data_IF_391563487992
#
_entry.id   IF_391563487992
#
_cell.length_a   1.000
_cell.length_b   1.000
_cell.length_c   1.000
_cell.angle_alpha   90.00
_cell.angle_beta   90.00
_cell.angle_gamma   90.00
#
_symmetry.space_group_name_H-M   'P 1'
#
loop_
_entity.id
_entity.type
_entity.pdbx_description
1 polymer ?
#
# COMPACT_ATOMS: atom_id res chain seq x y z
N UNK A 1 -11.41 -34.71 69.67
CA UNK A 1 -11.77 -33.86 68.15
C UNK A 1 -10.52 -34.27 67.61
N UNK A 2 -10.03 -34.94 66.85
CA UNK A 2 -10.33 -35.75 65.61
C UNK A 2 -9.69 -35.21 64.68
N UNK A 3 -8.54 -35.60 63.99
CA UNK A 3 -7.93 -35.25 62.83
C UNK A 3 -8.58 -35.78 61.55
N UNK A 4 -9.69 -36.47 61.53
CA UNK A 4 -10.72 -37.04 61.05
C UNK A 4 -11.95 -35.88 60.53
N UNK A 5 -12.23 -34.79 61.13
CA UNK A 5 -12.91 -33.83 60.87
C UNK A 5 -12.56 -32.80 59.77
N UNK A 6 -10.63 -32.42 60.16
CA UNK A 6 -10.20 -31.60 59.49
C UNK A 6 -10.01 -32.06 58.04
N UNK A 7 -9.57 -33.28 58.08
CA UNK A 7 -9.47 -33.92 56.50
C UNK A 7 -10.75 -34.37 55.23
N UNK A 8 -12.20 -34.49 56.52
CA UNK A 8 -13.39 -34.13 56.04
C UNK A 8 -13.46 -32.48 55.08
N UNK A 9 -13.35 -31.63 55.97
CA UNK A 9 -13.40 -30.24 55.56
C UNK A 9 -12.33 -29.83 54.01
N UNK A 10 -11.20 -30.24 54.51
CA UNK A 10 -10.25 -30.26 53.32
C UNK A 10 -10.99 -30.56 51.79
N UNK A 11 -11.37 -32.14 52.12
CA UNK A 11 -11.74 -32.74 50.79
C UNK A 11 -12.96 -31.98 50.63
N UNK A 12 -14.40 -31.34 50.93
CA UNK A 12 -15.34 -30.83 50.55
C UNK A 12 -14.49 -29.84 49.89
N UNK A 13 -13.90 -29.26 50.38
CA UNK A 13 -13.22 -27.38 50.01
C UNK A 13 -12.43 -28.04 48.49
N UNK A 14 -12.17 -28.73 48.44
CA UNK A 14 -10.97 -29.50 47.23
C UNK A 14 -12.31 -29.30 45.73
N UNK A 15 -13.46 -30.51 46.58
CA UNK A 15 -14.29 -30.77 45.35
C UNK A 15 -15.10 -29.16 45.48
N UNK A 16 -15.68 -28.78 45.93
CA UNK A 16 -16.41 -27.34 45.56
C UNK A 16 -15.52 -26.22 44.93
N UNK A 17 -14.28 -26.48 44.88
CA UNK A 17 -13.37 -25.72 43.86
C UNK A 17 -13.18 -26.40 42.87
N UNK A 18 -13.03 -27.43 42.31
CA UNK A 18 -13.41 -28.10 40.67
C UNK A 18 -14.23 -27.96 39.95
N UNK A 19 -15.22 -28.25 41.08
CA UNK A 19 -16.95 -28.09 40.08
C UNK A 19 -17.34 -26.71 39.61
N UNK A 20 -16.47 -25.77 40.41
CA UNK A 20 -16.73 -24.13 39.95
C UNK A 20 -15.81 -23.97 38.87
N UNK A 21 -14.96 -24.47 38.74
CA UNK A 21 -13.50 -23.89 37.42
C UNK A 21 -14.36 -24.58 35.94
N UNK A 22 -14.99 -25.65 36.19
CA UNK A 22 -15.77 -26.62 35.26
C UNK A 22 -16.88 -25.95 34.63
N UNK A 23 -17.70 -25.33 35.37
CA UNK A 23 -18.63 -24.50 35.23
C UNK A 23 -18.66 -22.84 34.63
N UNK A 24 -17.73 -22.57 34.74
CA UNK A 24 -16.93 -21.09 34.24
C UNK A 24 -16.19 -21.11 32.68
N UNK A 25 -15.48 -22.35 32.55
CA UNK A 25 -14.93 -23.17 31.30
C UNK A 25 -16.17 -23.24 30.26
N UNK A 26 -17.27 -23.58 31.06
CA UNK A 26 -18.24 -24.39 29.72
C UNK A 26 -19.07 -22.98 29.36
N UNK A 27 -19.46 -22.05 30.39
CA UNK A 27 -19.67 -20.67 29.93
C UNK A 27 -19.04 -19.69 29.11
N UNK A 28 -17.73 -19.78 29.51
CA UNK A 28 -16.51 -18.75 28.50
C UNK A 28 -16.59 -19.35 27.31
N UNK A 29 -16.66 -20.62 26.91
CA UNK A 29 -16.56 -21.48 25.57
C UNK A 29 -17.86 -21.58 24.91
N UNK A 30 -18.91 -21.08 26.01
CA UNK A 30 -20.54 -20.94 25.11
C UNK A 30 -20.77 -20.16 25.31
N UNK A 31 -19.83 -18.73 25.67
CA UNK A 31 -19.83 -17.38 25.01
C UNK A 31 -18.78 -17.04 24.01
N UNK A 32 -18.17 -17.76 23.62
CA UNK A 32 -17.18 -17.86 22.48
C UNK A 32 -17.55 -18.97 20.88
N UNK A 33 -18.57 -18.64 21.32
CA UNK A 33 -19.57 -19.77 19.91
C UNK A 33 -20.30 -17.79 19.28
N UNK A 34 -19.09 -17.05 19.36
CA UNK A 34 -19.25 -16.26 18.46
C UNK A 34 -19.21 -17.00 16.86
N UNK A 35 -20.24 -16.12 16.59
CA UNK A 35 -20.72 -16.46 14.95
C UNK A 35 -19.33 -16.10 14.28
N UNK A 36 -18.23 -16.97 13.71
CA UNK A 36 -17.46 -16.00 12.86
C UNK A 36 -18.22 -15.97 11.82
N UNK A 37 -18.56 -14.89 11.42
CA UNK A 37 -19.56 -14.53 10.03
C UNK A 37 -18.73 -14.39 8.89
N UNK A 38 -18.73 -15.56 8.27
CA UNK A 38 -17.94 -15.99 7.10
C UNK A 38 -18.45 -14.46 6.26
N UNK A 39 -17.21 -13.93 5.92
CA UNK A 39 -17.78 -12.79 4.99
C UNK A 39 -17.44 -13.35 3.37
N UNK A 40 -18.82 -12.65 2.79
CA UNK A 40 -18.63 -13.49 1.49
C UNK A 40 -18.17 -12.24 0.67
N UNK A 41 -17.31 -12.20 -0.22
CA UNK A 41 -16.60 -10.85 -1.24
C UNK A 41 -17.24 -11.32 -2.49
N UNK A 42 -17.95 -10.32 -3.42
CA UNK A 42 -18.55 -10.31 -4.58
C UNK A 42 -17.66 -9.26 -5.64
N UNK A 43 -17.48 -9.70 -6.47
CA UNK A 43 -16.16 -9.38 -7.45
C UNK A 43 -17.74 -8.11 -8.23
N UNK A 44 -17.31 -7.41 -8.10
CA UNK A 44 -17.97 -5.67 -8.93
C UNK A 44 -17.46 -5.13 -9.60
N UNK A 45 -16.19 -5.47 -10.00
CA UNK A 45 -15.69 -4.89 -11.21
C UNK A 45 -14.06 -5.80 -11.41
N UNK A 46 -13.95 -5.58 -12.83
CA UNK A 46 -12.44 -5.83 -13.28
C UNK A 46 -12.24 -5.43 -14.30
N UNK A 47 -10.57 -5.19 -14.36
CA UNK A 47 -10.39 -4.51 -15.50
C UNK A 47 -8.71 -5.12 -15.47
N UNK A 48 -8.25 -4.88 -17.45
CA UNK A 48 -7.04 -5.65 -17.80
C UNK A 48 -6.25 -5.05 -18.33
N UNK A 49 -5.33 -4.39 -18.42
CA UNK A 49 -4.39 -3.27 -19.58
C UNK A 49 -3.36 -4.12 -19.59
N UNK A 50 -2.51 -3.48 -20.75
CA UNK A 50 -1.33 -4.01 -21.50
C UNK A 50 -0.34 -2.57 -21.57
N UNK A 51 0.08 -2.09 -21.29
CA UNK A 51 1.25 -0.88 -21.34
C UNK A 51 2.55 -1.27 -21.79
N UNK A 52 2.65 -1.19 -23.10
CA UNK A 52 3.68 -1.48 -24.03
C UNK A 52 4.82 0.18 -23.90
N UNK A 53 4.21 0.92 -23.29
CA UNK A 53 5.26 2.44 -23.75
C UNK A 53 5.80 2.93 -22.78
N UNK A 54 5.09 2.56 -21.62
CA UNK A 54 5.16 3.25 -20.20
C UNK A 54 6.86 2.80 -19.70
N UNK A 55 7.51 2.51 -20.26
CA UNK A 55 8.84 2.05 -20.18
C UNK A 55 9.85 1.65 -21.32
N UNK A 56 10.78 2.03 -21.53
CA UNK A 56 11.59 1.36 -22.42
C UNK A 56 12.43 0.20 -22.68
N UNK A 57 12.24 -0.55 -21.23
CA UNK A 57 13.13 -1.64 -20.93
C UNK A 57 12.06 -2.71 -20.39
N UNK A 58 10.87 -2.80 -20.27
CA UNK A 58 9.74 -3.47 -19.83
C UNK A 58 8.32 -3.09 -20.23
N UNK A 59 7.31 -4.37 -20.15
CA UNK A 59 6.46 -4.37 -20.32
C UNK A 59 5.29 -4.50 -19.64
N UNK A 60 4.13 -3.86 -18.84
CA UNK A 60 3.26 -4.19 -17.76
C UNK A 60 1.95 -5.00 -17.90
N UNK A 61 1.41 -5.77 -17.64
CA UNK A 61 0.45 -6.47 -17.95
C UNK A 61 -0.41 -6.75 -16.63
N UNK A 62 -1.65 -5.84 -16.17
CA UNK A 62 -1.89 -5.80 -15.22
C UNK A 62 -3.75 -6.00 -14.75
N UNK A 63 -4.33 -6.28 -13.68
CA UNK A 63 -5.05 -6.92 -13.89
C UNK A 63 -5.82 -6.30 -12.42
N UNK A 64 -6.76 -5.57 -12.52
CA UNK A 64 -7.40 -4.95 -11.12
C UNK A 64 -8.34 -5.46 -10.75
N UNK A 65 -8.75 -5.91 -9.73
CA UNK A 65 -10.15 -5.93 -9.16
C UNK A 65 -10.72 -5.60 -7.91
N UNK A 66 -11.98 -5.15 -7.81
CA UNK A 66 -12.50 -4.66 -6.78
C UNK A 66 -13.70 -5.84 -6.61
N UNK A 67 -13.85 -5.78 -4.92
CA UNK A 67 -14.93 -6.94 -4.46
C UNK A 67 -15.30 -5.77 -3.20
N UNK A 68 -16.65 -6.31 -3.01
CA UNK A 68 -17.62 -6.14 -1.87
C UNK A 68 -17.57 -6.76 -0.82
N UNK A 69 -17.63 -6.22 0.29
CA UNK A 69 -17.90 -7.14 0.99
C UNK A 69 -19.84 -7.20 1.42
N UNK A 70 -20.51 -7.99 1.49
CA UNK A 70 -21.70 -8.03 1.35
C UNK A 70 -22.34 -8.12 3.07
N UNK A 71 -21.51 -8.34 3.66
CA UNK A 71 -21.61 -7.97 4.98
C UNK A 71 -21.41 -6.70 5.53
N UNK A 72 -20.00 -6.22 5.42
CA UNK A 72 -19.58 -4.48 6.13
C UNK A 72 -19.78 -3.76 5.21
N UNK A 73 -20.05 -4.02 4.11
CA UNK A 73 -19.70 -2.84 2.36
C UNK A 73 -18.75 -2.37 2.78
N UNK A 74 -17.56 -2.87 2.95
CA UNK A 74 -16.34 -2.63 2.80
C UNK A 74 -15.83 -3.17 1.19
N UNK A 75 -15.03 -1.86 0.33
CA UNK A 75 -14.65 -2.70 -0.66
C UNK A 75 -13.44 -3.32 -0.54
N UNK A 76 -12.60 -4.12 -0.98
CA UNK A 76 -11.51 -4.44 -1.16
C UNK A 76 -11.30 -4.37 -2.32
N UNK A 77 -10.10 -4.28 -2.66
CA UNK A 77 -8.89 -4.40 -4.27
C UNK A 77 -8.26 -5.66 -4.22
N UNK A 78 -7.41 -6.03 -5.47
CA UNK A 78 -6.37 -6.44 -5.39
C UNK A 78 -5.76 -6.08 -6.99
N UNK A 79 -4.71 -6.25 -7.14
CA UNK A 79 -3.73 -5.54 -8.08
C UNK A 79 -2.83 -7.07 -8.44
N UNK A 80 -2.80 -7.24 -9.70
CA UNK A 80 -1.96 -7.66 -10.16
C UNK A 80 -0.92 -7.85 -11.18
N UNK A 81 0.01 -6.92 -11.09
CA UNK A 81 1.50 -6.69 -12.11
C UNK A 81 1.78 -7.34 -12.80
N UNK A 82 2.28 -8.25 -13.98
CA UNK A 82 2.88 -8.49 -14.31
C UNK A 82 3.97 -8.14 -15.02
N UNK A 83 5.19 -7.68 -15.11
CA UNK A 83 6.37 -7.29 -15.89
C UNK A 83 6.87 -8.39 -16.67
N UNK A 84 7.50 -7.64 -17.80
CA UNK A 84 8.19 -8.52 -19.05
C UNK A 84 9.06 -7.67 -19.71
N UNK A 85 10.82 -8.04 -19.20
CA UNK A 85 11.36 -7.72 -19.70
C UNK A 85 11.63 -7.85 -21.24
N UNK A 86 12.00 -6.27 -22.21
CA UNK A 86 11.53 -6.17 -23.79
C UNK A 86 12.26 -6.69 -24.42
N UNK A 87 13.92 -6.61 -23.86
CA UNK A 87 15.15 -7.58 -24.30
C UNK A 87 14.91 -8.98 -25.04
N UNK A 88 14.50 -9.45 -23.64
CA UNK A 88 14.36 -11.19 -23.67
C UNK A 88 13.12 -11.42 -23.87
N UNK A 89 11.88 -10.55 -23.98
CA UNK A 89 10.74 -11.21 -24.02
C UNK A 89 10.31 -11.85 -22.78
N UNK A 90 11.20 -12.06 -21.51
CA UNK A 90 11.04 -13.12 -20.21
C UNK A 90 10.22 -12.15 -19.52
N UNK A 91 9.23 -13.13 -18.75
CA UNK A 91 8.93 -12.30 -17.36
C UNK A 91 9.61 -11.89 -16.11
N UNK A 92 10.34 -10.94 -16.01
CA UNK A 92 10.58 -10.24 -15.27
C UNK A 92 10.74 -11.00 -13.88
N UNK A 93 9.36 -10.01 -13.55
CA UNK A 93 9.19 -9.96 -12.30
C UNK A 93 7.23 -10.50 -11.94
N UNK A 94 6.80 -10.43 -10.90
CA UNK A 94 5.29 -10.40 -10.82
C UNK A 94 4.83 -8.98 -9.01
N UNK A 95 4.09 -8.77 -9.11
CA UNK A 95 3.93 -7.55 -7.96
C UNK A 95 2.52 -8.13 -7.71
N UNK A 96 1.56 -8.10 -6.43
CA UNK A 96 0.34 -8.41 -6.34
C UNK A 96 0.52 -7.50 -4.75
N UNK A 97 -0.84 -6.42 -4.66
CA UNK A 97 -1.21 -5.59 -4.04
C UNK A 97 -2.50 -5.86 -3.63
N UNK A 98 -2.73 -5.75 -2.27
CA UNK A 98 -4.44 -5.75 -2.06
C UNK A 98 -4.21 -4.80 -0.43
N UNK A 99 -5.86 -4.02 -0.89
CA UNK A 99 -6.06 -3.17 0.30
C UNK A 99 -7.36 -2.50 -0.18
N UNK A 100 -7.74 -1.73 0.71
CA UNK A 100 -9.31 -1.09 0.95
C UNK A 100 -8.58 0.58 -0.03
N UNK A 101 -8.96 0.55 -1.23
CA UNK A 101 -8.60 2.04 -1.74
C UNK A 101 -10.00 2.22 -1.45
N UNK A 102 -9.84 3.98 -0.81
CA UNK A 102 -10.89 4.99 -1.00
C UNK A 102 -11.08 5.55 -2.89
N UNK A 103 -11.97 6.00 -3.19
CA UNK A 103 -12.17 6.45 -4.44
C UNK A 103 -12.30 5.23 -5.62
N UNK A 104 -12.26 5.48 -7.14
CA UNK A 104 -12.45 4.51 -8.10
C UNK A 104 -10.69 4.53 -8.59
N UNK A 105 -9.67 4.36 -7.95
CA UNK A 105 -8.51 3.79 -8.48
C UNK A 105 -8.92 2.50 -9.58
N UNK A 106 -7.88 3.08 -11.10
CA UNK A 106 -8.11 1.82 -11.97
C UNK A 106 -9.16 1.60 -12.71
N UNK A 107 -9.72 2.74 -12.82
CA UNK A 107 -11.12 2.76 -13.56
C UNK A 107 -11.26 2.71 -14.82
N UNK A 108 -9.99 2.72 -15.45
CA UNK A 108 -9.20 3.57 -17.10
C UNK A 108 -7.63 2.68 -17.28
N UNK A 109 -7.69 2.10 -18.30
CA UNK A 109 -6.23 2.02 -18.95
C UNK A 109 -5.20 2.98 -18.86
N UNK A 110 -6.05 4.32 -19.14
CA UNK A 110 -5.11 5.25 -19.59
C UNK A 110 -4.94 6.43 -18.38
N UNK A 111 -4.88 6.58 -17.18
CA UNK A 111 -4.62 6.84 -16.13
C UNK A 111 -3.06 6.42 -15.92
N UNK A 112 -2.14 6.42 -16.68
CA UNK A 112 -0.91 5.97 -16.46
C UNK A 112 -0.48 6.99 -16.86
N UNK A 113 1.24 6.91 -16.24
CA UNK A 113 1.96 8.40 -16.78
C UNK A 113 3.52 7.95 -16.91
N UNK A 114 4.73 7.98 -17.71
CA UNK A 114 5.96 7.88 -17.68
C UNK A 114 6.96 9.41 -17.85
N UNK A 115 7.80 9.49 -17.12
CA UNK A 115 8.47 10.44 -16.91
C UNK A 115 9.22 9.87 -18.33
N UNK A 116 10.01 8.55 -18.34
CA UNK A 116 11.14 8.10 -19.06
C UNK A 116 10.96 7.96 -20.37
N UNK A 117 9.34 7.75 -20.86
CA UNK A 117 9.00 7.96 -22.34
C UNK A 117 7.83 8.77 -22.53
N UNK A 118 7.42 9.49 -21.42
CA UNK A 118 6.72 10.61 -21.84
C UNK A 118 5.41 10.75 -21.95
N UNK A 119 4.95 9.00 -21.86
CA UNK A 119 3.25 9.07 -21.83
C UNK A 119 2.63 9.92 -20.91
N UNK A 120 1.86 10.30 -21.74
CA UNK A 120 0.65 11.18 -20.97
C UNK A 120 1.25 12.29 -20.26
N UNK A 121 2.82 12.93 -20.35
CA UNK A 121 3.40 14.14 -19.86
C UNK A 121 2.74 15.27 -20.18
N UNK A 122 1.96 15.37 -20.77
CA UNK A 122 1.14 16.60 -20.88
C UNK A 122 -0.71 16.66 -20.24
N UNK A 123 -0.47 15.16 -20.09
CA UNK A 123 -2.15 15.33 -19.28
C UNK A 123 -2.33 16.27 -17.87
N UNK A 124 -3.27 16.95 -17.49
CA UNK A 124 -3.44 17.66 -16.19
C UNK A 124 -3.10 16.95 -15.00
N UNK A 125 -2.35 17.50 -14.22
CA UNK A 125 -2.10 16.84 -12.44
C UNK A 125 -3.18 17.44 -11.97
N UNK A 126 -4.47 16.96 -11.61
CA UNK A 126 -5.10 17.63 -10.58
C UNK A 126 -4.58 16.87 -9.09
N UNK A 127 -4.42 17.64 -7.78
CA UNK A 127 -4.32 17.27 -6.90
C UNK A 127 -3.52 16.22 -6.61
N UNK A 128 -1.97 16.76 -7.34
CA UNK A 128 -0.89 15.65 -7.41
C UNK A 128 -0.97 13.93 -7.86
N UNK A 129 -2.59 13.94 -8.45
CA UNK A 129 -2.60 12.52 -9.53
C UNK A 129 -2.14 12.44 -10.48
N UNK A 130 -0.74 11.74 -10.21
CA UNK A 130 -0.20 11.45 -11.40
C UNK A 130 -0.46 10.20 -12.40
N UNK A 131 -1.78 9.53 -12.11
CA UNK A 131 -2.29 8.36 -12.80
C UNK A 131 -1.70 7.18 -11.64
N UNK A 132 -2.51 5.73 -11.79
CA UNK A 132 -2.74 4.69 -10.81
C UNK A 132 -1.50 3.91 -11.02
N UNK A 133 -0.46 4.40 -12.03
CA UNK A 133 0.58 3.28 -12.46
C UNK A 133 1.53 4.87 -13.00
N UNK A 134 2.52 4.63 -11.99
CA UNK A 134 3.38 5.66 -12.93
C UNK A 134 4.92 5.39 -12.81
N UNK A 135 5.55 5.23 -13.90
CA UNK A 135 7.06 4.75 -14.54
C UNK A 135 8.43 6.20 -13.79
N UNK A 136 8.81 5.73 -13.71
CA UNK A 136 10.37 7.01 -13.37
C UNK A 136 11.61 6.56 -12.98
N UNK A 137 13.03 7.31 -13.37
CA UNK A 137 13.55 6.88 -12.37
C UNK A 137 13.82 7.63 -10.99
N UNK A 138 13.52 6.62 -9.95
CA UNK A 138 13.79 7.35 -8.70
C UNK A 138 14.68 7.87 -7.87
N UNK A 139 15.65 6.87 -8.42
CA UNK A 139 17.05 6.81 -7.30
C UNK A 139 18.24 6.75 -8.27
N UNK A 140 17.67 7.65 -9.50
CA UNK A 140 18.52 8.28 -10.44
C UNK A 140 19.94 6.92 -10.57
N UNK A 141 19.27 6.13 -11.19
CA UNK A 141 20.84 4.77 -11.92
C UNK A 141 20.61 4.44 -13.33
N UNK A 142 19.47 5.19 -13.93
CA UNK A 142 19.14 4.94 -15.13
C UNK A 142 17.96 3.64 -15.37
N UNK A 143 17.61 2.97 -14.25
CA UNK A 143 16.58 2.11 -14.70
C UNK A 143 15.23 2.89 -14.31
N UNK A 144 14.07 2.30 -14.96
CA UNK A 144 13.05 3.02 -14.92
C UNK A 144 11.71 2.20 -13.52
N UNK A 145 11.41 2.57 -12.81
CA UNK A 145 11.12 2.49 -10.85
C UNK A 145 9.50 2.55 -11.72
N UNK A 146 8.95 1.94 -10.53
CA UNK A 146 7.36 1.90 -10.32
C UNK A 146 6.83 2.55 -9.16
N UNK A 147 6.03 3.61 -9.45
CA UNK A 147 5.13 4.17 -8.43
C UNK A 147 3.63 3.34 -8.98
N UNK A 148 2.68 2.74 -7.74
CA UNK A 148 1.39 2.36 -7.87
C UNK A 148 0.62 3.00 -6.85
N UNK A 149 -0.70 3.58 -7.32
CA UNK A 149 -1.32 4.22 -6.67
C UNK A 149 -2.20 3.11 -5.91
N UNK A 150 -2.30 3.32 -4.08
CA UNK A 150 -2.69 2.38 -3.62
C UNK A 150 -4.04 2.91 -2.79
N UNK A 151 -4.24 4.69 -2.85
CA UNK A 151 -5.14 4.89 -2.20
C UNK A 151 -5.33 6.86 -2.65
N UNK A 152 -6.73 7.21 -2.92
CA UNK A 152 -7.11 8.43 -3.26
C UNK A 152 -7.91 9.19 -2.52
N UNK A 153 -7.98 8.84 -0.62
CA UNK A 153 -8.52 8.98 0.46
C UNK A 153 -8.04 10.52 0.91
N UNK A 154 -7.21 11.47 0.48
CA UNK A 154 -6.55 12.52 1.29
C UNK A 154 -7.19 13.73 0.47
N UNK A 155 -6.19 14.70 0.95
CA UNK A 155 -6.53 16.49 0.56
C UNK A 155 -5.07 16.66 -0.09
N UNK A 156 -3.89 15.59 -0.48
CA UNK A 156 -2.59 16.07 -1.52
C UNK A 156 -2.43 15.04 -2.05
N UNK A 157 -3.92 14.33 -2.81
CA UNK A 157 -3.69 13.21 -4.03
C UNK A 157 -3.48 12.02 -3.00
N UNK A 158 -2.96 10.77 -4.42
CA UNK A 158 -3.09 9.36 -4.27
C UNK A 158 -1.79 9.36 -3.32
N UNK A 159 -2.02 8.09 -2.01
CA UNK A 159 -0.31 7.95 -1.70
C UNK A 159 -0.52 6.65 -2.94
N UNK A 160 1.11 6.53 -3.23
CA UNK A 160 1.60 5.23 -3.98
C UNK A 160 2.45 4.46 -2.47
N UNK A 161 2.94 3.07 -3.24
CA UNK A 161 3.94 1.86 -2.74
C UNK A 161 4.75 2.24 -4.45
N UNK A 162 6.02 2.39 -3.99
CA UNK A 162 7.20 2.34 -4.76
C UNK A 162 8.02 1.55 -4.92
N UNK A 163 8.37 0.78 -6.08
CA UNK A 163 9.24 -0.19 -6.28
C UNK A 163 10.04 0.18 -7.21
N UNK A 164 11.41 -0.01 -6.35
CA UNK A 164 12.62 -0.04 -7.39
C UNK A 164 13.16 -0.48 -8.42
N UNK A 165 13.89 -1.10 -9.38
CA UNK A 165 14.02 -1.73 -9.88
C UNK A 165 15.51 -2.01 -9.88
N UNK A 166 16.02 -3.21 -9.68
CA UNK A 166 17.30 -3.69 -9.48
C UNK A 166 17.86 -4.08 -10.67
N UNK A 167 19.47 -4.30 -11.00
CA UNK A 167 20.43 -4.64 -11.59
C UNK A 167 19.67 -6.25 -12.39
N UNK A 168 19.34 -7.05 -11.57
CA UNK A 168 18.37 -8.27 -11.97
C UNK A 168 16.99 -8.40 -12.77
N UNK A 169 16.30 -6.61 -12.75
CA UNK A 169 15.42 -6.73 -13.56
C UNK A 169 14.47 -7.31 -12.71
N UNK A 170 14.45 -7.35 -11.33
CA UNK A 170 13.30 -7.19 -10.16
C UNK A 170 13.10 -6.26 -9.45
N UNK A 171 11.90 -6.33 -9.10
CA UNK A 171 10.94 -5.07 -8.45
C UNK A 171 10.92 -5.02 -6.57
N UNK A 172 12.01 -3.85 -6.35
CA UNK A 172 11.80 -4.20 -4.42
C UNK A 172 10.71 -2.94 -4.00
N UNK A 173 9.92 -2.92 -3.13
CA UNK A 173 9.53 -2.27 -2.72
C UNK A 173 10.37 -1.29 -1.88
N UNK A 174 10.20 -0.07 -2.46
CA UNK A 174 11.21 0.93 -1.40
C UNK A 174 10.41 1.37 0.00
N UNK A 175 10.77 1.11 1.01
CA UNK A 175 9.94 1.60 2.24
C UNK A 175 10.22 3.04 2.75
N UNK A 176 11.17 3.88 2.18
CA UNK A 176 11.28 5.23 2.78
C UNK A 176 10.65 5.57 1.90
N UNK A 177 10.28 5.61 0.25
CA UNK A 177 9.49 6.07 -0.85
C UNK A 177 8.46 5.62 -0.77
N UNK A 178 7.96 5.04 -0.06
CA UNK A 178 6.38 4.14 0.35
C UNK A 178 5.81 4.90 1.79
N UNK A 179 6.83 4.54 2.65
CA UNK A 179 6.12 5.49 4.53
C UNK A 179 6.30 6.83 4.44
N UNK A 180 7.23 7.58 4.30
CA UNK A 180 8.07 9.13 4.07
C UNK A 180 7.80 9.72 3.14
N UNK A 181 7.56 9.50 1.69
CA UNK A 181 7.56 10.15 1.00
C UNK A 181 5.84 9.96 -0.07
N UNK A 182 5.20 8.75 0.16
CA UNK A 182 4.14 8.54 0.35
C UNK A 182 3.29 8.94 -1.28
N UNK A 183 3.33 10.40 -1.34
CA UNK A 183 2.91 11.42 -2.47
C UNK A 183 3.80 11.11 -3.34
N UNK A 184 3.32 11.16 -4.61
CA UNK A 184 4.59 11.41 -6.07
C UNK A 184 4.89 12.18 -5.89
N UNK A 185 6.01 12.21 -6.01
CA UNK A 185 6.91 13.62 -6.16
C UNK A 185 7.28 14.26 -7.32
N UNK A 186 7.60 15.99 -7.73
CA UNK A 186 8.07 16.30 -8.38
C UNK A 186 9.75 15.55 -8.25
N UNK A 187 10.38 15.44 -9.92
CA UNK A 187 11.40 14.77 -9.97
C UNK A 187 12.47 15.73 -10.24
N UNK A 188 13.64 15.69 -10.12
CA UNK A 188 14.94 16.85 -9.72
C UNK A 188 15.79 16.23 -10.76
N UNK A 189 15.91 15.47 -11.80
CA UNK A 189 17.32 14.46 -11.96
C UNK A 189 18.33 15.33 -11.97
N UNK A 190 18.75 16.34 -12.59
CA UNK A 190 19.62 16.84 -12.61
C UNK A 190 20.41 17.15 -10.79
N UNK A 191 19.52 17.75 -9.80
CA UNK A 191 20.33 18.14 -8.53
C UNK A 191 19.74 17.09 -7.91
N UNK A 192 19.20 15.62 -8.56
CA UNK A 192 19.07 14.40 -7.61
C UNK A 192 17.93 14.78 -6.43
N UNK A 193 16.98 14.52 -6.14
CA UNK A 193 15.85 15.63 -5.38
C UNK A 193 14.60 15.14 -5.78
N UNK A 194 13.75 14.63 -5.09
CA UNK A 194 12.69 14.65 -4.93
C UNK A 194 11.92 15.69 -4.15
N UNK A 195 10.71 16.28 -4.91
CA UNK A 195 9.78 17.19 -3.91
C UNK A 195 8.61 16.66 -3.70
N UNK A 196 7.92 16.84 -2.49
CA UNK A 196 6.43 16.67 -2.40
C UNK A 196 5.99 17.73 -1.81
N UNK A 197 4.57 17.85 -2.51
CA UNK A 197 3.85 18.83 -2.26
C UNK A 197 2.22 18.74 -1.46
N UNK A 198 2.26 19.25 -0.50
CA UNK A 198 0.83 18.51 0.46
C UNK A 198 0.39 19.68 1.74
N UNK A 199 -0.69 19.39 1.02
CA UNK A 199 -1.33 20.24 2.17
C UNK A 199 -1.11 20.51 4.08
N UNK A 200 -0.38 21.28 3.75
CA UNK A 200 0.01 21.66 5.57
C UNK A 200 -1.17 21.65 6.92
N UNK A 201 -1.79 22.85 5.70
CA UNK A 201 -3.45 23.62 6.46
C UNK A 201 -4.39 24.46 5.51
N UNK A 202 -5.42 25.20 5.57
CA UNK A 202 -6.28 25.86 4.64
C UNK A 202 -5.16 26.30 4.18
N UNK A 203 -4.06 27.43 4.49
CA UNK A 203 -3.36 28.46 4.25
C UNK A 203 -2.09 28.01 3.75
N UNK A 204 -1.32 27.11 3.82
CA UNK A 204 -0.31 26.96 3.57
C UNK A 204 0.08 25.46 3.16
N UNK A 205 1.30 25.11 2.18
CA UNK A 205 1.30 24.18 1.80
C UNK A 205 2.67 23.53 2.35
N UNK A 206 3.06 22.16 2.41
CA UNK A 206 4.25 21.58 3.15
C UNK A 206 5.14 21.25 1.89
N UNK A 207 5.99 21.81 1.40
CA UNK A 207 6.88 21.32 1.07
C UNK A 207 7.84 20.68 2.03
N UNK A 208 8.67 19.17 1.16
CA UNK A 208 9.73 18.32 1.75
C UNK A 208 10.47 18.03 0.56
N UNK A 209 12.08 18.18 0.75
CA UNK A 209 12.87 18.02 0.22
C UNK A 209 13.41 16.38 0.49
N UNK A 210 13.77 15.78 -0.53
CA UNK A 210 14.29 14.30 -0.10
C UNK A 210 15.85 14.51 -1.29
N UNK A 211 16.79 13.71 -0.87
CA UNK A 211 18.30 13.54 -1.61
C UNK A 211 18.56 11.96 -1.71
N UNK A 212 18.73 11.28 -2.54
CA UNK A 212 19.15 10.28 -2.87
C UNK A 212 20.93 10.04 -2.35
N UNK A 213 21.15 9.33 -1.68
CA UNK A 213 22.64 8.69 -1.28
C UNK A 213 23.16 7.93 -1.92
N UNK A 214 23.86 8.39 -2.86
CA UNK A 214 24.47 6.75 -4.20
C UNK A 214 25.37 6.31 -3.58
N UNK A 215 25.90 6.25 -2.46
CA UNK A 215 27.00 5.62 -1.60
C UNK A 215 26.61 4.49 -0.72
N UNK A 216 25.51 4.81 -0.11
CA UNK A 216 24.45 3.78 0.90
C UNK A 216 23.55 3.28 0.22
N UNK A 217 22.88 4.03 -1.20
CA UNK A 217 21.86 3.55 -1.69
C UNK A 217 20.76 4.35 -1.34
N UNK A 218 20.18 5.07 -0.16
CA UNK A 218 19.37 5.06 0.27
C UNK A 218 18.82 6.79 0.72
N UNK A 219 17.37 6.73 0.53
CA UNK A 219 17.04 8.48 0.74
C UNK A 219 17.08 8.91 1.76
N UNK A 220 17.38 9.82 1.90
CA UNK A 220 16.61 10.27 3.21
C UNK A 220 16.34 12.01 2.94
N UNK A 221 15.40 12.91 3.97
CA UNK A 221 15.03 14.05 3.95
C UNK A 221 15.89 15.13 4.58
N UNK A 222 15.58 15.77 3.32
CA UNK A 222 16.81 16.92 3.79
C UNK A 222 16.42 18.59 4.33
N UNK A 223 15.30 18.88 3.77
CA UNK A 223 14.80 20.05 4.06
C UNK A 223 13.28 19.95 3.97
N UNK A 224 12.02 20.68 4.82
CA UNK A 224 10.89 21.00 5.09
C UNK A 224 10.49 22.43 5.24
N UNK A 225 9.35 22.70 4.36
CA UNK A 225 9.42 24.48 4.67
C UNK A 225 7.50 24.60 4.25
N UNK A 226 7.05 25.15 5.07
CA UNK A 226 5.74 25.80 4.86
C UNK A 226 5.99 27.07 3.95
N UNK A 227 5.10 27.08 2.92
CA UNK A 227 4.72 28.12 1.30
C UNK A 227 3.65 28.18 2.20
N UNK A 228 2.97 29.36 2.02
CA UNK A 228 1.60 30.44 1.75
C UNK A 228 1.37 29.77 0.71
N UNK A 229 -0.39 29.12 0.50
CA UNK A 229 -1.12 29.27 -0.70
C UNK A 229 -1.29 30.86 -1.32
N UNK A 230 -0.70 31.39 -2.22
CA UNK A 230 -1.01 32.90 -2.88
C UNK A 230 -2.57 32.44 -3.36
N UNK A 231 -3.17 33.43 -3.03
CA UNK A 231 -4.98 33.17 -3.61
C UNK A 231 -4.48 34.31 -5.27
#
# INVERSE_FOLDING_TARGET
>A
MNALYFKLILLVSLFLQFSCKEELKIKEAESLQNISEQHTYTEIYQLTCLDTLLSNQFNLKWKFHKFSDTISNLDSNSLMVKITDKATNSISDSLFLDGFHFGDPFSNCNAVRSYSTSINSKAEIIDNNQGDIVVADLNFDGLDDLAIAMDYGGNSGPVYVFYIQTESNKFVQDQFLTDSIMFFPDIDSKSKLLRTFTHANAYELGEHTFQYNVKTKTWYKLSHRLLPVSD
#
